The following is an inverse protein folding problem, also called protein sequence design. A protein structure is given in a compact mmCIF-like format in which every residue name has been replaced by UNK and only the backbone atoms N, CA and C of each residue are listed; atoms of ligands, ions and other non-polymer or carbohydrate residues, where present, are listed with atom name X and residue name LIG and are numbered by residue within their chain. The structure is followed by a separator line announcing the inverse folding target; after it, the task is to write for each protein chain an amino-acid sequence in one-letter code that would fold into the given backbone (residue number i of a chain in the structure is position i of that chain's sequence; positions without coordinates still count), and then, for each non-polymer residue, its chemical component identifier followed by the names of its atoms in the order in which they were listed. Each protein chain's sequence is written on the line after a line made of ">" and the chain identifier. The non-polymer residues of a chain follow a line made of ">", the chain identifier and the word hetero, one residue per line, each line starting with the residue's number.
data_IF_464716948876
#
_entry.id   IF_464716948876
#
_cell.length_a   1.000
_cell.length_b   1.000
_cell.length_c   1.000
_cell.angle_alpha   90.00
_cell.angle_beta   90.00
_cell.angle_gamma   90.00
#
_symmetry.space_group_name_H-M   'P 1'
#
loop_
_entity.id
_entity.type
_entity.pdbx_description
1 polymer ?
#
# COMPACT_ATOMS: atom_id res chain seq x y z
N UNK A 1 4.18 -11.30 15.01
CA UNK A 1 4.17 -9.60 14.18
C UNK A 1 2.94 -9.03 14.06
N UNK A 2 2.55 -7.97 14.50
CA UNK A 2 1.38 -7.06 14.15
C UNK A 2 1.21 -5.97 13.30
N UNK A 3 0.72 -6.21 11.88
CA UNK A 3 1.09 -4.92 10.73
C UNK A 3 -0.48 -4.07 11.11
N UNK A 4 -0.21 -3.03 11.38
CA UNK A 4 -1.43 -2.14 10.67
C UNK A 4 -1.62 -1.51 9.09
N UNK A 5 -2.35 -1.58 8.73
CA UNK A 5 -2.42 -1.70 7.24
C UNK A 5 -3.76 -0.73 6.95
N UNK A 6 -2.94 0.32 6.08
CA UNK A 6 -3.69 1.46 6.06
C UNK A 6 -3.52 1.60 4.32
N UNK A 7 -4.48 2.74 3.95
CA UNK A 7 -4.12 3.08 2.88
C UNK A 7 -4.87 4.00 2.12
N UNK A 8 -5.21 5.35 0.80
CA UNK A 8 -6.01 5.90 0.24
C UNK A 8 -6.67 6.71 1.34
N UNK A 9 -5.34 7.29 2.33
CA UNK A 9 -6.08 8.80 3.07
C UNK A 9 -6.42 9.67 2.44
N UNK A 10 -5.84 10.17 1.16
CA UNK A 10 -6.55 11.25 0.29
C UNK A 10 -6.34 12.72 1.00
N UNK A 11 -5.10 12.96 1.98
CA UNK A 11 -4.94 13.82 2.63
C UNK A 11 -5.78 14.03 3.53
N UNK A 12 -6.34 13.09 4.32
CA UNK A 12 -7.22 12.81 5.23
C UNK A 12 -6.76 12.25 6.86
N UNK A 13 -5.59 11.98 6.05
CA UNK A 13 -4.68 10.96 7.43
C UNK A 13 -4.54 11.72 8.85
N UNK A 14 -4.71 13.10 9.22
CA UNK A 14 -4.68 13.64 10.41
C UNK A 14 -6.51 13.24 11.40
N UNK A 15 -7.25 13.08 10.61
CA UNK A 15 -8.66 12.34 11.33
C UNK A 15 -8.74 11.47 11.50
N UNK A 16 -7.57 10.29 11.49
CA UNK A 16 -6.93 8.97 12.03
C UNK A 16 -6.71 9.31 13.61
N UNK A 17 -7.11 9.98 14.60
CA UNK A 17 -7.03 9.96 15.84
C UNK A 17 -6.67 8.73 16.74
N UNK A 18 -7.35 7.63 16.29
CA UNK A 18 -7.45 6.15 17.25
C UNK A 18 -7.08 5.29 16.42
N UNK A 19 -5.47 4.75 15.95
CA UNK A 19 -5.13 3.91 15.47
C UNK A 19 -4.44 3.07 16.38
N UNK A 20 -4.97 1.61 16.34
CA UNK A 20 -4.59 0.49 16.92
C UNK A 20 -2.80 0.48 17.15
N UNK A 21 -2.33 0.02 18.26
CA UNK A 21 -1.08 -0.19 18.41
C UNK A 21 -1.16 -1.54 17.63
N UNK A 22 0.25 -1.14 16.74
CA UNK A 22 1.00 -2.74 16.34
C UNK A 22 2.41 -2.27 16.32
N UNK A 23 3.33 -3.60 16.49
CA UNK A 23 4.59 -3.57 15.72
C UNK A 23 5.35 -2.95 14.06
N UNK A 24 4.25 -2.66 13.23
CA UNK A 24 4.37 -2.17 12.02
C UNK A 24 3.08 -1.35 11.33
N UNK A 25 3.64 -0.25 11.00
CA UNK A 25 2.05 0.48 10.34
C UNK A 25 2.89 0.35 8.60
N UNK A 26 1.87 0.08 7.82
CA UNK A 26 1.88 0.05 6.60
C UNK A 26 0.85 0.84 5.53
N UNK A 27 1.31 1.95 4.46
CA UNK A 27 0.78 3.16 3.47
C UNK A 27 0.42 1.84 2.62
N UNK A 28 -0.16 1.93 1.83
CA UNK A 28 -0.33 0.93 0.36
C UNK A 28 -0.70 2.20 -0.46
N UNK A 29 -0.03 3.66 -0.40
CA UNK A 29 -0.18 4.70 -1.15
C UNK A 29 -1.55 5.43 -1.92
N UNK A 30 -1.80 6.61 -2.41
CA UNK A 30 -3.12 7.23 -2.31
C UNK A 30 -3.01 8.01 -0.83
N UNK A 31 -1.74 8.15 -0.40
CA UNK A 31 -1.93 9.59 0.91
C UNK A 31 -2.55 10.86 0.78
N UNK A 32 -1.89 11.70 -0.40
CA UNK A 32 -2.24 12.58 -1.37
C UNK A 32 -3.26 12.81 -2.11
N UNK A 33 -4.51 13.97 -2.06
CA UNK A 33 -5.55 13.99 -2.79
C UNK A 33 -5.37 14.54 -4.46
N UNK A 34 -4.48 15.34 -4.32
CA UNK A 34 -3.87 15.87 -5.52
C UNK A 34 -2.66 15.90 -6.36
N UNK A 35 -1.51 14.95 -5.64
CA UNK A 35 -0.55 14.93 -5.91
C UNK A 35 0.36 16.08 -5.97
N UNK A 36 0.09 17.04 -4.85
CA UNK A 36 0.87 17.91 -4.65
C UNK A 36 2.01 17.61 -2.78
N UNK A 37 3.36 18.25 -3.39
CA UNK A 37 4.20 18.16 -2.64
C UNK A 37 3.70 18.97 -1.09
N UNK A 38 3.28 19.69 -0.78
CA UNK A 38 2.55 19.93 0.20
C UNK A 38 1.59 19.22 0.86
N UNK A 39 1.27 18.47 0.25
CA UNK A 39 0.05 17.13 0.69
C UNK A 39 1.11 15.79 1.53
N UNK A 40 1.98 15.80 0.12
CA UNK A 40 2.88 14.65 0.76
C UNK A 40 3.58 14.92 2.08
N UNK A 41 4.30 15.89 1.95
CA UNK A 41 5.06 16.89 2.60
C UNK A 41 4.34 16.87 4.42
N UNK A 42 2.34 16.81 4.57
CA UNK A 42 2.01 17.11 5.51
C UNK A 42 1.56 15.39 6.05
N UNK A 43 1.60 14.43 5.01
CA UNK A 43 1.13 13.03 5.12
C UNK A 43 2.71 12.65 5.95
N UNK A 44 3.85 12.76 5.45
CA UNK A 44 5.28 12.13 5.73
C UNK A 44 5.53 12.60 7.81
N UNK A 45 5.62 14.12 7.86
CA UNK A 45 5.38 14.68 9.54
C UNK A 45 4.05 14.27 9.74
N UNK A 46 3.14 13.31 9.68
CA UNK A 46 2.03 12.68 10.37
C UNK A 46 2.80 11.54 10.57
N UNK A 47 2.97 10.97 9.45
CA UNK A 47 3.37 9.36 9.61
C UNK A 47 4.67 9.03 10.46
N UNK A 48 5.88 10.17 10.36
CA UNK A 48 6.68 10.41 11.10
C UNK A 48 6.49 10.33 12.42
N UNK A 49 5.61 11.07 13.49
CA UNK A 49 5.48 11.68 14.44
C UNK A 49 4.21 10.55 15.58
N UNK A 50 3.90 9.32 14.13
CA UNK A 50 3.29 8.06 15.08
C UNK A 50 4.51 7.14 15.71
N UNK A 51 3.99 6.75 16.42
CA UNK A 51 4.67 5.63 17.35
C UNK A 51 5.28 4.73 17.34
N UNK A 52 4.68 3.86 16.24
CA UNK A 52 5.22 2.56 15.57
C UNK A 52 6.63 2.54 15.10
N UNK A 53 7.14 1.38 15.84
CA UNK A 53 8.32 1.01 15.84
C UNK A 53 8.81 0.87 13.86
N UNK A 54 8.39 0.34 13.07
CA UNK A 54 8.50 1.10 11.77
C UNK A 54 7.50 1.40 11.25
N UNK A 55 7.21 2.54 10.22
CA UNK A 55 6.47 2.66 9.61
C UNK A 55 6.89 2.12 8.09
N UNK A 56 6.04 1.85 6.71
CA UNK A 56 6.54 1.76 5.71
C UNK A 56 5.46 2.20 4.98
N UNK A 57 5.83 2.80 3.80
CA UNK A 57 5.11 3.36 2.65
C UNK A 57 5.04 3.45 0.98
N UNK A 58 3.96 3.27 0.36
CA UNK A 58 3.93 3.37 -1.42
C UNK A 58 4.11 4.92 -1.72
N UNK A 59 4.09 4.81 -3.46
CA UNK A 59 2.92 5.64 -3.78
C UNK A 59 1.54 4.92 -4.72
N UNK A 60 0.67 5.67 -4.66
CA UNK A 60 -0.19 5.53 -5.32
C UNK A 60 -0.48 6.15 -6.62
N UNK A 61 -1.98 6.23 -7.14
CA UNK A 61 -2.04 7.02 -8.25
C UNK A 61 -2.36 8.73 -8.14
N UNK A 62 -2.57 8.74 -6.92
CA UNK A 62 -2.60 10.14 -6.67
C UNK A 62 -1.34 10.92 -6.37
N UNK A 63 -0.18 10.18 -5.94
CA UNK A 63 1.04 10.69 -5.44
C UNK A 63 1.80 11.09 -6.21
N UNK A 64 1.84 11.76 -7.56
CA UNK A 64 2.34 11.92 -8.57
C UNK A 64 3.47 12.99 -8.09
N UNK A 65 3.29 13.91 -7.20
CA UNK A 65 4.55 14.58 -6.43
C UNK A 65 5.68 13.65 -6.81
N UNK A 66 5.81 12.69 -6.25
CA UNK A 66 7.10 11.61 -6.08
C UNK A 66 7.33 10.93 -7.41
N UNK A 67 6.99 10.99 -8.41
CA UNK A 67 7.17 10.25 -9.56
C UNK A 67 8.87 10.54 -10.29
N UNK A 68 9.84 10.02 -9.90
CA UNK A 68 11.10 10.23 -9.99
C UNK A 68 11.95 11.18 -8.92
N UNK A 69 10.73 11.31 -7.55
CA UNK A 69 11.69 12.37 -6.74
C UNK A 69 12.38 11.51 -6.29
N UNK A 70 13.51 11.90 -5.38
CA UNK A 70 13.85 11.39 -4.29
C UNK A 70 13.88 11.94 -2.93
N UNK A 71 13.47 11.21 -1.93
CA UNK A 71 12.87 11.62 -0.51
C UNK A 71 13.76 11.40 0.32
N UNK A 72 14.20 12.46 0.66
CA UNK A 72 15.71 12.71 1.86
C UNK A 72 15.11 13.04 3.20
N UNK A 73 15.88 12.93 4.22
CA UNK A 73 15.29 13.02 5.45
C UNK A 73 14.30 12.47 6.54
N UNK A 74 13.79 10.99 5.95
CA UNK A 74 12.97 10.58 6.40
C UNK A 74 13.60 10.24 8.37
N UNK A 75 12.90 9.98 8.91
CA UNK A 75 13.40 8.93 10.03
C UNK A 75 13.61 7.37 9.83
N UNK A 76 14.74 7.22 10.32
CA UNK A 76 15.48 5.98 10.23
C UNK A 76 14.67 4.51 10.17
N UNK A 77 13.15 5.31 10.97
CA UNK A 77 11.95 4.10 11.21
C UNK A 77 11.10 4.15 10.15
N UNK A 78 10.97 4.82 9.01
CA UNK A 78 10.18 4.89 7.90
C UNK A 78 10.91 4.89 6.62
N UNK A 79 9.78 3.98 6.06
CA UNK A 79 10.66 3.58 4.87
C UNK A 79 9.69 3.69 3.43
N UNK A 80 10.11 4.39 2.89
CA UNK A 80 9.76 4.49 1.50
C UNK A 80 10.09 3.69 0.39
N UNK A 81 9.04 3.04 -0.07
CA UNK A 81 9.12 1.57 -1.27
C UNK A 81 8.80 2.28 -2.52
N UNK A 82 9.74 2.02 -3.21
CA UNK A 82 9.43 2.44 -4.83
C UNK A 82 10.48 1.34 -5.63
N UNK A 83 9.82 0.05 -6.04
CA UNK A 83 10.19 -1.23 -6.69
C UNK A 83 11.52 -1.65 -5.68
N UNK A 84 11.53 -1.81 -4.44
CA UNK A 84 12.62 -1.75 -3.73
C UNK A 84 11.93 -2.50 -2.21
N UNK A 85 13.08 -2.86 -1.48
CA UNK A 85 12.29 -3.46 -0.14
C UNK A 85 13.01 -3.21 1.40
N UNK A 86 12.56 -3.44 2.14
CA UNK A 86 13.49 -3.39 3.73
C UNK A 86 13.37 -4.98 4.00
N UNK A 87 14.01 -4.88 5.03
CA UNK A 87 13.90 -6.32 5.81
C UNK A 87 13.73 -5.77 7.38
N UNK A 88 12.78 -6.03 8.12
CA UNK A 88 12.52 -5.72 9.37
C UNK A 88 12.30 -7.09 10.24
N UNK A 89 13.05 -7.97 11.16
CA UNK A 89 13.04 -8.87 11.79
C UNK A 89 12.86 -9.65 10.96
N UNK A 90 14.06 -10.13 9.68
CA UNK A 90 14.07 -10.86 8.99
C UNK A 90 13.01 -11.39 7.88
N UNK A 91 12.23 -10.44 7.47
CA UNK A 91 10.87 -10.53 7.04
C UNK A 91 11.08 -9.35 5.73
N UNK A 92 11.25 -10.16 4.55
CA UNK A 92 10.94 -9.24 3.53
C UNK A 92 9.56 -8.87 3.03
N UNK A 93 9.59 -7.23 3.11
CA UNK A 93 8.53 -6.47 2.65
C UNK A 93 9.09 -5.56 1.13
N UNK A 94 8.09 -5.79 0.47
CA UNK A 94 8.59 -5.44 -1.14
C UNK A 94 7.40 -4.45 -1.05
N UNK A 95 7.96 -2.96 -2.03
CA UNK A 95 6.69 -2.12 -2.49
C UNK A 95 6.90 -1.69 -4.14
N UNK A 96 6.20 -1.82 -4.54
CA UNK A 96 5.22 -1.60 -6.30
C UNK A 96 4.45 -0.56 -6.19
N UNK A 97 4.73 0.75 -6.32
CA UNK A 97 3.92 2.35 -6.38
C UNK A 97 2.83 1.73 -7.78
N UNK A 98 2.02 2.13 -7.68
CA UNK A 98 1.14 2.92 -8.85
C UNK A 98 1.05 4.27 -9.50
N UNK A 99 2.24 4.55 -10.52
CA UNK A 99 1.64 6.04 -10.84
C UNK A 99 1.41 5.46 -12.23
N UNK A 100 0.84 6.66 -12.31
CA UNK A 100 -0.21 6.25 -14.30
C UNK A 100 0.43 6.43 -15.00
N UNK A 101 1.79 7.10 -15.22
CA UNK A 101 2.85 7.62 -16.41
C UNK A 101 3.36 5.66 -16.31
N UNK A 102 3.06 5.68 -15.26
CA UNK A 102 3.69 3.68 -15.64
C UNK A 102 2.56 2.83 -15.96
N UNK A 103 1.49 3.05 -15.40
CA UNK A 103 0.33 2.18 -15.62
C UNK A 103 -0.35 2.32 -17.13
N UNK A 104 0.19 3.58 -17.99
CA UNK A 104 0.27 3.50 -19.46
C UNK A 104 1.12 3.06 -20.39
N UNK A 105 2.15 2.65 -19.64
CA UNK A 105 3.45 2.09 -19.97
C UNK A 105 3.88 0.57 -19.89
N UNK A 106 4.17 -0.14 -20.45
CA UNK A 106 5.17 -1.24 -20.43
C UNK A 106 5.64 -1.25 -18.88
N UNK A 107 5.82 -0.30 -18.25
CA UNK A 107 6.49 -0.19 -16.78
C UNK A 107 6.04 -0.47 -15.91
N UNK A 108 4.59 -0.66 -15.61
CA UNK A 108 4.06 -1.04 -14.36
C UNK A 108 4.08 -3.02 -14.61
N UNK A 109 4.17 -3.30 -16.12
CA UNK A 109 3.69 -4.77 -16.27
C UNK A 109 5.20 -5.66 -15.53
N UNK A 110 6.34 -4.70 -16.04
CA UNK A 110 8.08 -5.10 -15.76
C UNK A 110 8.29 -4.88 -14.19
N UNK A 111 7.70 -3.71 -13.48
CA UNK A 111 7.52 -3.74 -12.35
C UNK A 111 7.22 -5.13 -11.28
N UNK A 112 5.97 -5.64 -11.75
CA UNK A 112 5.82 -6.18 -11.41
C UNK A 112 6.22 -7.81 -11.65
N UNK A 113 6.80 -7.96 -13.07
CA UNK A 113 7.42 -9.03 -13.16
C UNK A 113 8.98 -9.65 -11.96
N UNK A 114 9.27 -8.24 -12.11
CA UNK A 114 10.61 -7.97 -11.12
C UNK A 114 10.68 -8.80 -9.89
N UNK A 115 9.16 -8.01 -9.17
CA UNK A 115 9.23 -8.92 -7.89
C UNK A 115 9.65 -10.19 -7.88
N UNK A 116 10.70 -9.78 -6.34
CA UNK A 116 11.81 -10.72 -5.69
C UNK A 116 10.69 -12.09 -5.51
N UNK A 117 11.21 -13.20 -5.65
CA UNK A 117 10.34 -14.68 -5.33
C UNK A 117 11.05 -15.06 -4.17
N UNK A 118 11.35 -14.17 -2.92
CA UNK A 118 11.50 -14.41 -1.58
C UNK A 118 10.89 -13.46 -0.63
N UNK A 119 9.93 -13.22 -1.55
CA UNK A 119 9.13 -11.91 -0.69
C UNK A 119 8.24 -12.38 -0.11
N UNK A 120 8.44 -11.84 1.63
CA UNK A 120 7.23 -12.42 2.57
C UNK A 120 6.14 -11.50 2.43
N UNK A 121 6.13 -10.19 2.68
CA UNK A 121 5.28 -9.60 2.62
C UNK A 121 4.95 -8.50 0.93
N UNK A 122 4.27 -8.14 0.27
CA UNK A 122 4.32 -7.93 -0.82
C UNK A 122 3.39 -6.26 -0.86
N UNK A 123 3.43 -5.47 -1.06
CA UNK A 123 2.74 -4.34 -1.12
C UNK A 123 2.66 -3.87 -2.35
N UNK A 124 1.36 -3.45 -2.50
CA UNK A 124 1.21 -3.07 -4.41
C UNK A 124 -0.16 -1.49 -3.77
N UNK A 125 0.01 -0.54 -4.99
CA UNK A 125 -1.24 0.30 -4.58
C UNK A 125 -2.23 -0.87 -5.35
N UNK A 126 -2.01 -1.20 -6.53
CA UNK A 126 -3.39 -1.59 -7.48
C UNK A 126 -3.36 -3.82 -6.72
N UNK A 127 -4.64 -3.77 -6.55
CA UNK A 127 -5.28 -5.50 -6.02
C UNK A 127 -4.60 -5.96 -7.24
N UNK A 128 -4.39 -7.46 -7.05
CA UNK A 128 -4.73 -8.47 -8.15
C UNK A 128 -5.49 -8.96 -8.39
N UNK A 129 -5.71 -8.92 -9.70
CA UNK A 129 -6.79 -9.15 -10.38
C UNK A 129 -8.04 -10.65 -9.66
N UNK A 130 -9.52 -10.13 -9.39
CA UNK A 130 -10.10 -11.05 -8.90
C UNK A 130 -10.18 -10.99 -7.57
N UNK A 131 -9.53 -10.10 -6.42
CA UNK A 131 -9.20 -9.89 -5.11
C UNK A 131 -9.52 -9.04 -4.61
N UNK A 132 -10.26 -8.51 -4.31
CA UNK A 132 -10.97 -7.61 -2.98
C UNK A 132 -11.10 -6.13 -4.40
N UNK A 133 -11.51 -6.29 -5.83
CA UNK A 133 -10.87 -5.87 -6.66
C UNK A 133 -12.23 -5.19 -7.37
N UNK A 134 -13.41 -5.58 -7.06
CA UNK A 134 -14.49 -5.49 -7.74
C UNK A 134 -15.65 -4.20 -7.23
N UNK A 135 -15.75 -3.52 -8.74
CA UNK A 135 -16.79 -2.63 -8.59
C UNK A 135 -17.60 -1.84 -9.32
N UNK A 136 -18.53 -1.46 -9.51
CA UNK A 136 -19.22 -0.92 -10.55
C UNK A 136 -19.11 -1.69 -11.75
N UNK A 137 -19.84 -3.10 -11.33
CA UNK A 137 -19.23 -4.30 -12.13
C UNK A 137 -18.37 -5.01 -12.97
N UNK A 138 -16.81 -4.62 -12.31
CA UNK A 138 -15.78 -4.78 -13.52
C UNK A 138 -14.69 -5.40 -12.17
N UNK A 139 -13.73 -5.91 -12.58
CA UNK A 139 -12.69 -5.82 -11.71
C UNK A 139 -11.94 -5.10 -11.96
N UNK A 140 -10.99 -4.63 -11.12
CA UNK A 140 -10.04 -3.30 -11.52
C UNK A 140 -8.91 -3.77 -11.07
N UNK A 141 -8.32 -4.87 -10.73
CA UNK A 141 -7.03 -5.45 -10.49
C UNK A 141 -5.99 -6.09 -11.48
N UNK A 142 -4.93 -5.99 -11.64
CA UNK A 142 -3.76 -6.55 -12.64
C UNK A 142 -3.90 -8.06 -12.28
N UNK A 143 -4.23 -8.67 -14.06
CA UNK A 143 -3.77 -10.14 -14.26
C UNK A 143 -2.24 -10.37 -14.36
N UNK A 144 -1.61 -9.69 -14.71
CA UNK A 144 -0.17 -9.81 -14.43
C UNK A 144 0.09 -9.69 -12.95
N UNK A 145 0.22 -8.81 -12.17
CA UNK A 145 -0.08 -9.07 -11.02
C UNK A 145 -0.36 -10.07 -10.12
N UNK A 146 -1.42 -10.42 -10.26
CA UNK A 146 -2.31 -11.84 -9.68
C UNK A 146 -1.18 -13.16 -10.21
N UNK A 147 -0.66 -13.40 -11.25
CA UNK A 147 0.13 -14.00 -12.08
C UNK A 147 1.41 -14.12 -11.37
N UNK A 148 1.98 -12.72 -10.66
CA UNK A 148 3.51 -12.88 -10.05
C UNK A 148 3.10 -13.25 -8.29
N UNK A 149 2.02 -13.06 -8.40
CA UNK A 149 1.37 -13.19 -6.77
C UNK A 149 1.33 -15.33 -6.53
N UNK A 150 0.85 -15.53 -7.46
CA UNK A 150 0.40 -17.16 -7.60
C UNK A 150 1.93 -17.63 -7.70
N UNK A 151 2.87 -17.14 -8.74
CA UNK A 151 4.14 -17.86 -8.71
C UNK A 151 4.65 -17.82 -7.15
N UNK A 152 5.21 -16.31 -6.68
CA UNK A 152 5.72 -16.00 -5.25
C UNK A 152 5.27 -16.97 -4.04
N UNK A 153 3.89 -16.24 -4.04
CA UNK A 153 3.05 -16.70 -2.82
C UNK A 153 3.63 -15.80 -1.34
N UNK A 154 3.47 -14.82 -1.98
CA UNK A 154 4.21 -14.30 -0.31
C UNK A 154 2.85 -14.46 0.64
N UNK A 155 3.05 -14.45 2.57
CA UNK A 155 2.65 -14.93 2.92
C UNK A 155 1.37 -13.16 2.94
N UNK A 156 1.55 -12.31 2.83
CA UNK A 156 0.98 -10.82 2.78
C UNK A 156 1.09 -10.19 1.92
N UNK A 157 -0.18 -9.84 1.37
CA UNK A 157 -0.52 -9.02 -0.01
C UNK A 157 -0.81 -7.84 0.52
N UNK A 158 -0.75 -6.46 0.54
CA UNK A 158 -1.29 -5.23 0.86
C UNK A 158 -1.33 -4.68 0.00
N UNK A 159 -2.67 -3.89 -0.10
CA UNK A 159 -3.19 -3.04 -1.28
C UNK A 159 -3.84 -1.96 -0.91
N UNK A 160 -4.67 -1.03 -1.85
CA UNK A 160 -5.58 -0.03 -1.48
C UNK A 160 -6.11 -0.25 -3.13
N UNK A 161 -6.73 1.26 -3.44
CA UNK A 161 -7.27 1.59 -4.63
C UNK A 161 -8.93 1.05 -4.81
N UNK A 162 -9.56 -0.06 -4.32
CA UNK A 162 -11.04 -0.37 -4.62
C UNK A 162 -11.87 -0.38 -3.20
N UNK A 163 -11.87 0.80 -2.92
CA UNK A 163 -12.41 1.40 -1.72
C UNK A 163 -13.67 0.40 -1.34
N UNK A 164 -14.66 -0.05 -2.07
CA UNK A 164 -15.67 -0.64 -2.25
C UNK A 164 -15.54 -2.18 -2.01
N UNK A 165 -14.55 -2.37 -1.79
CA UNK A 165 -13.83 -3.48 -1.28
C UNK A 165 -12.93 -3.97 0.01
N UNK A 166 -12.58 -3.09 0.26
CA UNK A 166 -11.50 -2.90 1.52
C UNK A 166 -11.95 -3.80 2.45
N UNK A 167 -11.00 -4.31 3.25
CA UNK A 167 -11.25 -6.08 3.89
C UNK A 167 -10.25 -6.27 4.28
N UNK A 168 -10.32 -8.00 4.60
CA UNK A 168 -9.17 -8.82 4.58
C UNK A 168 -9.51 -10.64 4.15
N UNK A 169 -9.00 -11.11 3.16
CA UNK A 169 -9.30 -11.91 2.38
C UNK A 169 -7.82 -12.94 2.61
N UNK A 170 -8.31 -14.11 3.05
CA UNK A 170 -7.65 -15.63 2.65
C UNK A 170 -7.91 -16.23 1.87
N UNK A 171 -6.48 -16.86 0.36
CA UNK A 171 -6.77 -17.54 -0.43
C UNK A 171 -5.25 -18.17 -0.59
N UNK A 172 -5.86 -19.31 -0.24
CA UNK A 172 -4.42 -20.52 -0.28
C UNK A 172 -3.98 -20.27 0.72
N UNK A 173 -2.27 -19.78 0.51
CA UNK A 173 -1.46 -19.55 1.78
C UNK A 173 -1.47 -17.90 2.18
N UNK A 174 -2.17 -17.39 0.76
CA UNK A 174 -1.43 -15.95 1.14
C UNK A 174 -2.70 -15.25 1.80
N UNK A 175 -2.54 -14.12 2.90
CA UNK A 175 -3.54 -13.44 3.41
C UNK A 175 -3.34 -11.84 2.52
N UNK A 176 -4.24 -11.51 1.91
CA UNK A 176 -4.83 -10.43 1.16
C UNK A 176 -5.69 -9.16 2.20
N UNK A 177 -4.77 -8.32 1.57
CA UNK A 177 -5.38 -6.97 2.58
C UNK A 177 -5.90 -5.39 1.69
N UNK A 178 -7.20 -5.34 1.61
CA UNK A 178 -7.33 -3.78 0.68
C UNK A 178 -7.25 -2.77 2.54
N UNK A 179 -6.61 -2.29 2.07
CA UNK A 179 -6.38 -1.05 3.32
C UNK A 179 -6.91 0.26 2.96
N UNK A 180 -7.63 0.37 1.91
CA UNK A 180 -8.00 1.48 1.18
C UNK A 180 -9.33 2.21 2.59
N UNK A 181 -8.40 3.41 3.42
CA UNK A 181 -9.12 3.55 4.45
C UNK A 181 -10.10 4.72 4.32
N UNK A 182 -10.26 5.92 3.42
CA UNK A 182 -11.09 6.18 3.02
C UNK A 182 -12.57 5.84 2.61
N UNK A 183 -13.87 5.62 2.69
CA UNK A 183 -15.35 4.87 2.53
C UNK A 183 -14.99 5.19 0.62
N UNK A 184 -15.80 4.00 -0.25
CA UNK A 184 -16.29 4.67 -1.44
C UNK A 184 -16.93 6.11 -1.85
N UNK A 185 -17.77 6.60 -0.72
CA UNK A 185 -18.44 7.74 -0.65
C UNK A 185 -17.80 9.15 -0.62
N UNK A 186 -16.52 8.82 0.05
CA UNK A 186 -15.61 10.02 0.90
C UNK A 186 -15.95 10.80 2.06
N UNK A 187 -17.23 10.35 2.62
CA UNK A 187 -17.71 10.45 3.78
C UNK A 187 -16.81 10.15 5.60
N UNK A 188 -16.60 8.77 5.48
CA UNK A 188 -16.39 8.25 6.69
C UNK A 188 -14.82 7.40 6.51
N UNK A 189 -14.02 7.13 7.57
CA UNK A 189 -13.14 6.25 6.86
C UNK A 189 -13.81 4.61 7.65
N UNK A 190 -13.19 3.91 6.83
CA UNK A 190 -13.23 2.03 7.43
C UNK A 190 -12.14 2.37 8.08
N UNK A 191 -12.68 0.86 9.26
CA UNK A 191 -11.80 0.53 9.98
C UNK A 191 -10.81 -0.11 9.70
N UNK A 192 -9.51 0.32 10.27
CA UNK A 192 -8.25 -0.07 10.14
C UNK A 192 -8.17 -1.50 9.94
N UNK A 193 -7.30 -2.48 9.22
CA UNK A 193 -7.13 -3.59 9.26
C UNK A 193 -6.02 -3.86 10.22
N UNK A 194 -5.76 -4.45 11.07
CA UNK A 194 -4.66 -5.38 12.12
C UNK A 194 -4.40 -6.73 11.48
N UNK A 195 -3.82 -6.73 10.93
CA UNK A 195 -3.09 -8.51 10.53
C UNK A 195 -1.73 -9.32 11.32
N UNK A 196 -1.78 -10.48 11.99
CA UNK A 196 -0.89 -11.03 12.09
C UNK A 196 -0.01 -11.88 11.17
N UNK A 197 1.62 -11.62 11.15
CA UNK A 197 2.56 -12.53 10.29
C UNK A 197 3.20 -12.85 11.38
#
# INVERSE_FOLDING_TARGET
>A
MTILHLSDTHSQHRRLTRLPDADILVHSGDFTMNGSEQEAIDFMNWLCDLPYPHKIFICGNHDACLYGAKIDGLDKNVHYLCNSNVIIENIKFYGVPMFMEDCISDRQARNYAAIPADTNVLITHCPPYGILDFDDGINYGSIELLTRVEEIKPRLHLFGHVHKQHGVKKDGSTIFSNGASMNGDYTNFNFPNLIEI
#
